data_IF_972706491559
#
_entry.id   IF_972706491559
#
_cell.length_a   1.000
_cell.length_b   1.000
_cell.length_c   1.000
_cell.angle_alpha   90.00
_cell.angle_beta   90.00
_cell.angle_gamma   90.00
#
_symmetry.space_group_name_H-M   'P 1'
#
loop_
_entity.id
_entity.type
_entity.pdbx_description
1 polymer ?
#
# COMPACT_ATOMS: atom_id res chain seq x y z
N UNK A 1 5.79 -20.08 13.42
CA UNK A 1 5.90 -20.32 12.21
C UNK A 1 6.86 -18.70 11.78
N UNK A 2 8.08 -18.91 11.22
CA UNK A 2 8.84 -18.13 10.81
C UNK A 2 7.85 -17.42 9.16
N UNK A 3 7.79 -17.83 8.61
CA UNK A 3 6.99 -17.38 7.20
C UNK A 3 5.81 -17.23 7.64
N UNK A 4 4.98 -16.83 8.58
CA UNK A 4 3.45 -16.42 8.61
C UNK A 4 3.98 -14.78 8.98
N UNK A 5 3.28 -14.39 8.09
CA UNK A 5 3.35 -12.44 7.79
C UNK A 5 2.12 -12.13 8.12
N UNK A 6 0.74 -12.88 8.11
CA UNK A 6 -0.06 -12.11 9.00
C UNK A 6 -0.90 -13.59 9.19
N UNK A 7 -0.85 -13.41 11.05
CA UNK A 7 -1.75 -14.64 11.85
C UNK A 7 -3.22 -14.20 11.87
N UNK A 8 -3.83 -15.32 11.82
CA UNK A 8 -5.42 -15.41 12.24
C UNK A 8 -4.98 -16.21 13.48
N UNK A 9 -5.36 -15.60 14.44
CA UNK A 9 -5.80 -16.71 16.17
C UNK A 9 -6.17 -17.67 15.92
N UNK A 10 -7.62 -17.79 15.27
CA UNK A 10 -8.42 -19.29 15.75
C UNK A 10 -8.04 -19.72 13.57
N UNK A 11 -7.43 -19.47 12.87
CA UNK A 11 -7.15 -19.90 11.74
C UNK A 11 -5.85 -20.15 11.23
N UNK A 12 -5.00 -20.04 12.21
CA UNK A 12 -3.10 -20.22 11.97
C UNK A 12 -2.87 -19.25 10.65
N UNK A 13 -1.44 -19.31 9.71
CA UNK A 13 -1.60 -18.58 9.38
C UNK A 13 -2.54 -18.32 7.80
N UNK A 14 -2.73 -16.95 7.75
CA UNK A 14 -3.68 -16.32 7.18
C UNK A 14 -2.90 -15.97 5.86
N UNK A 15 -1.93 -15.66 5.48
CA UNK A 15 -0.63 -14.82 4.40
C UNK A 15 0.88 -15.00 5.19
N UNK A 16 1.75 -16.18 4.12
CA UNK A 16 2.57 -15.99 4.09
C UNK A 16 3.57 -14.85 4.08
N UNK A 17 4.76 -14.61 4.42
CA UNK A 17 5.85 -13.77 4.01
C UNK A 17 5.84 -14.32 2.21
N UNK A 18 6.32 -14.99 2.19
CA UNK A 18 6.61 -15.31 0.31
C UNK A 18 5.59 -14.60 -0.23
N UNK A 19 4.51 -14.72 0.06
CA UNK A 19 3.45 -14.40 -0.78
C UNK A 19 3.10 -12.98 -0.74
N UNK A 20 3.52 -12.07 0.41
CA UNK A 20 4.02 -10.95 0.19
C UNK A 20 5.40 -9.97 -0.30
N UNK A 21 6.45 -11.10 -0.49
CA UNK A 21 7.68 -10.66 -0.94
C UNK A 21 7.40 -10.87 -2.18
N UNK A 22 6.47 -11.80 -3.37
CA UNK A 22 5.95 -11.95 -4.53
C UNK A 22 5.72 -10.44 -4.86
N UNK A 23 4.89 -9.63 -4.02
CA UNK A 23 4.44 -8.45 -4.93
C UNK A 23 5.17 -7.68 -5.40
N UNK A 24 5.20 -6.49 -6.28
CA UNK A 24 6.08 -5.72 -6.45
C UNK A 24 6.57 -4.40 -5.29
N UNK A 25 7.70 -3.64 -5.40
CA UNK A 25 8.40 -2.78 -4.50
C UNK A 25 7.89 -1.74 -5.12
N UNK A 26 7.55 -0.59 -4.56
CA UNK A 26 7.31 0.39 -4.37
C UNK A 26 7.81 1.11 -3.83
N UNK A 27 8.45 1.21 -2.64
CA UNK A 27 9.41 2.20 -1.73
C UNK A 27 9.91 1.14 -0.96
N UNK A 28 11.69 1.68 -1.08
CA UNK A 28 12.56 1.00 -0.28
C UNK A 28 13.41 1.78 0.62
N UNK A 29 13.41 1.58 1.67
CA UNK A 29 14.82 2.26 2.35
C UNK A 29 15.23 1.98 3.76
N UNK A 30 16.40 2.18 4.20
CA UNK A 30 17.09 1.70 5.40
C UNK A 30 16.76 2.60 6.64
N UNK A 31 15.90 2.03 7.41
CA UNK A 31 15.33 3.55 8.29
C UNK A 31 17.14 4.03 9.49
N UNK A 32 16.69 5.63 9.29
CA UNK A 32 17.51 6.21 9.74
C UNK A 32 17.64 6.78 11.23
N UNK A 33 18.62 7.09 11.83
CA UNK A 33 18.06 7.13 13.68
C UNK A 33 16.84 8.21 14.04
N UNK A 34 17.24 9.17 12.91
CA UNK A 34 15.91 10.22 13.13
C UNK A 34 14.13 9.91 12.97
N UNK A 35 14.37 8.38 12.54
CA UNK A 35 12.72 8.01 12.65
C UNK A 35 12.67 7.07 13.81
N UNK A 36 13.52 6.79 14.59
CA UNK A 36 13.02 6.42 16.32
C UNK A 36 12.46 7.71 17.31
N UNK A 37 11.44 6.80 17.80
CA UNK A 37 10.69 7.74 18.72
C UNK A 37 11.94 7.35 20.14
N UNK A 38 11.31 8.37 21.37
CA UNK A 38 11.48 7.99 22.39
C UNK A 38 11.78 6.64 23.09
N UNK A 39 11.15 5.57 22.58
CA UNK A 39 11.15 3.86 23.23
C UNK A 39 12.10 3.29 21.72
N UNK A 40 12.88 4.07 20.84
CA UNK A 40 13.85 3.29 20.36
C UNK A 40 13.59 2.48 19.06
N UNK A 41 12.21 2.75 18.82
CA UNK A 41 12.13 2.13 17.15
C UNK A 41 10.79 3.25 16.75
N UNK A 42 10.78 2.87 15.12
CA UNK A 42 10.58 3.87 14.10
C UNK A 42 9.24 4.21 14.58
N UNK A 43 8.75 5.66 14.88
CA UNK A 43 7.63 6.06 14.88
C UNK A 43 6.69 5.82 14.06
N UNK A 44 5.37 5.38 14.99
CA UNK A 44 4.12 5.50 14.05
C UNK A 44 4.30 6.75 12.83
N UNK A 45 4.18 7.37 12.71
CA UNK A 45 3.81 8.32 11.80
C UNK A 45 5.05 8.07 10.74
N UNK A 46 6.10 7.85 11.09
CA UNK A 46 7.12 7.15 9.62
C UNK A 46 6.22 6.45 8.84
N UNK A 47 5.68 5.28 9.40
CA UNK A 47 5.42 4.16 8.27
C UNK A 47 4.13 4.86 7.74
N UNK A 48 3.18 5.76 7.85
CA UNK A 48 2.30 6.36 6.92
C UNK A 48 3.38 7.29 5.68
N UNK A 49 4.63 8.10 6.87
CA UNK A 49 5.29 8.74 5.29
C UNK A 49 5.91 7.36 4.66
N UNK A 50 6.13 5.96 4.82
CA UNK A 50 6.38 5.44 3.77
C UNK A 50 5.32 4.53 2.94
N UNK A 51 4.44 4.73 3.54
CA UNK A 51 3.15 4.47 2.83
C UNK A 51 2.64 5.24 1.70
N UNK A 52 2.92 6.52 2.51
CA UNK A 52 2.72 7.81 0.94
C UNK A 52 3.35 7.64 -0.11
N UNK A 53 5.19 7.89 0.02
CA UNK A 53 6.17 7.43 -0.75
C UNK A 53 5.66 6.08 -1.63
N UNK A 54 5.13 4.72 -1.21
CA UNK A 54 5.23 4.11 -1.72
C UNK A 54 3.55 3.94 -2.75
N UNK A 55 3.01 4.79 -2.02
CA UNK A 55 1.38 5.44 -2.90
C UNK A 55 1.59 6.03 -3.95
N UNK A 56 2.69 7.04 -3.77
CA UNK A 56 2.95 7.59 -5.42
C UNK A 56 3.98 7.14 -6.19
N UNK A 57 4.70 6.29 -5.99
CA UNK A 57 5.68 5.67 -6.75
C UNK A 57 4.76 4.59 -7.65
N UNK A 58 3.38 3.76 -6.48
CA UNK A 58 2.58 3.20 -7.40
C UNK A 58 1.86 3.81 -8.44
N UNK A 59 1.24 5.24 -8.28
CA UNK A 59 0.38 6.39 -9.13
C UNK A 59 1.00 6.14 -10.01
N UNK A 60 2.15 6.50 -10.17
CA UNK A 60 3.30 6.85 -11.52
C UNK A 60 3.23 5.47 -12.52
N UNK A 61 3.14 4.83 -11.85
CA UNK A 61 3.29 3.59 -12.94
C UNK A 61 1.93 2.74 -13.22
N UNK A 62 0.77 3.71 -12.77
CA UNK A 62 -0.36 3.66 -13.19
C UNK A 62 -0.74 5.11 -14.31
N UNK A 63 -0.05 5.78 -14.52
CA UNK A 63 0.20 6.88 -15.24
C UNK A 63 -0.43 8.42 -14.54
N UNK A 64 -0.33 8.19 -12.99
CA UNK A 64 -0.95 9.43 -12.51
C UNK A 64 0.24 10.08 -11.72
N UNK A 65 1.38 10.54 -13.21
CA UNK A 65 2.24 10.79 -12.35
C UNK A 65 2.18 12.41 -12.26
N UNK A 66 3.41 13.44 -12.22
CA UNK A 66 3.37 14.62 -11.66
C UNK A 66 2.95 15.95 -13.02
N UNK A 67 3.34 14.99 -13.76
CA UNK A 67 2.85 16.13 -15.25
C UNK A 67 1.33 15.30 -15.07
N UNK A 68 0.83 14.75 -15.36
CA UNK A 68 -0.41 13.91 -15.19
C UNK A 68 -1.76 14.78 -14.67
N UNK A 69 -1.06 15.01 -12.79
CA UNK A 69 -1.51 15.88 -11.93
C UNK A 69 -1.85 17.32 -12.64
N UNK A 70 -0.51 17.82 -12.83
CA UNK A 70 -0.77 19.19 -13.59
C UNK A 70 -1.31 19.68 -14.78
N UNK A 71 -1.07 18.92 -15.26
CA UNK A 71 -1.59 18.81 -16.92
C UNK A 71 -3.50 18.54 -16.68
N UNK A 72 -3.98 17.83 -16.19
CA UNK A 72 -5.39 17.22 -16.06
C UNK A 72 -5.84 17.85 -15.01
N UNK A 73 -5.40 18.80 -14.00
CA UNK A 73 -5.65 19.06 -12.64
C UNK A 73 -6.52 17.95 -12.09
N UNK A 74 -5.67 16.51 -11.90
CA UNK A 74 -6.75 15.64 -11.44
C UNK A 74 -5.58 15.39 -10.28
N UNK A 75 -6.20 14.33 -9.15
CA UNK A 75 -5.82 13.58 -8.20
C UNK A 75 -6.25 12.40 -7.60
N UNK A 76 -5.62 12.38 -6.65
CA UNK A 76 -6.25 10.78 -5.61
C UNK A 76 -6.76 11.60 -4.24
N UNK A 77 -8.22 11.74 -3.74
CA UNK A 77 -8.53 11.63 -2.31
C UNK A 77 -8.28 10.34 -1.50
N UNK A 78 -7.76 10.12 -0.47
CA UNK A 78 -7.64 9.20 0.41
C UNK A 78 -9.17 9.59 1.06
N UNK A 79 -10.01 8.07 1.19
CA UNK A 79 -11.36 8.48 1.78
C UNK A 79 -11.38 7.80 3.03
N UNK A 80 -10.83 6.48 3.09
CA UNK A 80 -10.60 5.67 4.23
C UNK A 80 -9.12 4.49 4.22
N UNK A 81 -8.62 4.78 5.53
CA UNK A 81 -7.53 3.58 6.06
C UNK A 81 -7.41 2.77 7.04
N UNK A 82 -7.42 1.83 6.93
CA UNK A 82 -7.01 0.83 8.29
C UNK A 82 -5.71 0.10 8.02
N UNK A 83 -5.06 0.39 9.50
CA UNK A 83 -3.74 0.00 9.65
C UNK A 83 -3.15 -0.63 10.92
N UNK A 84 -2.33 -2.25 10.46
CA UNK A 84 -1.85 -2.93 11.43
C UNK A 84 -0.52 -2.57 11.77
N UNK A 85 -0.15 -3.33 12.84
CA UNK A 85 1.37 -3.00 13.25
C UNK A 85 1.68 -4.83 14.01
N UNK A 86 2.41 -5.22 13.32
CA UNK A 86 2.68 -5.99 13.59
C UNK A 86 4.22 -6.26 14.22
N UNK A 87 5.12 -5.93 14.24
CA UNK A 87 6.84 -6.03 14.51
C UNK A 87 7.19 -4.23 14.36
N UNK A 88 7.67 -3.85 15.39
CA UNK A 88 9.01 -3.11 15.59
C UNK A 88 9.88 -2.92 14.43
N UNK A 89 10.30 -1.86 14.18
CA UNK A 89 11.48 -1.89 12.95
C UNK A 89 12.44 -0.38 14.01
N UNK A 90 13.79 -0.56 13.61
CA UNK A 90 14.60 -0.11 14.21
C UNK A 90 16.05 0.60 12.92
N UNK A 91 16.71 1.54 13.54
CA UNK A 91 17.48 2.34 12.96
C UNK A 91 18.39 0.95 12.30
N UNK A 92 18.95 1.39 11.00
CA UNK A 92 19.96 0.80 10.45
C UNK A 92 19.24 -0.55 9.56
N UNK A 93 17.91 -0.93 9.92
CA UNK A 93 16.56 -1.59 9.38
C UNK A 93 16.51 -1.39 8.14
N UNK A 94 16.59 -2.11 6.45
CA UNK A 94 16.44 -2.06 5.38
C UNK A 94 14.40 -2.61 5.37
N UNK A 95 13.58 -1.78 5.26
CA UNK A 95 12.59 -2.17 4.93
C UNK A 95 11.99 -1.61 3.08
N UNK A 96 10.86 -2.54 2.91
CA UNK A 96 10.34 -2.22 1.47
C UNK A 96 8.84 -2.60 1.49
N UNK A 97 8.25 -1.43 0.96
CA UNK A 97 6.85 -1.20 1.12
C UNK A 97 6.50 -2.31 -0.47
N UNK A 98 5.42 -2.90 -0.15
CA UNK A 98 4.59 -3.58 -1.17
C UNK A 98 3.15 -3.73 -1.46
N UNK A 99 2.99 -3.66 -2.60
CA UNK A 99 1.69 -3.35 -3.16
C UNK A 99 0.60 -4.48 -3.81
N UNK A 100 -0.20 -4.03 -3.51
CA UNK A 100 -1.75 -5.34 -4.02
C UNK A 100 -2.77 -4.76 -3.99
N UNK A 101 -3.35 -4.31 -5.85
CA UNK A 101 -4.27 -3.53 -5.55
C UNK A 101 -5.55 -4.65 -5.49
N UNK A 102 -6.60 -4.26 -4.90
CA UNK A 102 -7.72 -5.24 -4.76
C UNK A 102 -8.92 -5.28 -5.23
N UNK A 103 -9.28 -3.47 -6.23
CA UNK A 103 -10.34 -3.30 -6.81
C UNK A 103 -10.35 -2.03 -7.15
N UNK A 104 -11.20 -1.36 -8.26
CA UNK A 104 -11.85 -0.42 -8.90
C UNK A 104 -13.09 -0.48 -9.06
N UNK A 105 -13.74 0.95 -8.66
CA UNK A 105 -15.07 1.22 -9.79
C UNK A 105 -14.46 2.41 -11.06
N UNK A 106 -15.65 3.18 -11.22
CA UNK A 106 -15.05 4.48 -12.62
C UNK A 106 -14.71 5.19 -11.77
N UNK A 107 -14.31 5.32 -10.53
CA UNK A 107 -13.69 6.25 -10.07
C UNK A 107 -12.71 6.35 -8.36
N UNK A 108 -13.01 5.10 -8.15
CA UNK A 108 -12.65 4.62 -7.21
C UNK A 108 -11.43 3.46 -6.85
N UNK A 109 -10.28 3.26 -6.23
CA UNK A 109 -9.77 1.98 -6.34
C UNK A 109 -9.23 1.58 -4.83
N UNK A 110 -9.45 0.14 -4.41
CA UNK A 110 -8.85 -0.12 -3.43
C UNK A 110 -7.78 -0.89 -3.24
N UNK A 111 -6.66 -0.79 -2.73
CA UNK A 111 -5.16 -1.20 -2.41
C UNK A 111 -5.02 -1.59 -1.31
N UNK A 112 -3.98 -2.65 -0.81
CA UNK A 112 -3.06 -2.53 0.48
C UNK A 112 -1.97 -2.36 -0.27
N UNK A 113 -1.06 -2.21 0.93
CA UNK A 113 0.41 -1.75 1.26
C UNK A 113 1.04 -2.79 2.22
N UNK A 114 2.02 -3.48 2.44
CA UNK A 114 2.61 -4.24 3.23
C UNK A 114 3.73 -4.07 2.91
N UNK A 115 3.98 -3.43 4.58
CA UNK A 115 5.54 -2.94 4.84
C UNK A 115 6.73 -4.02 5.70
N UNK A 116 7.64 -4.46 4.56
CA UNK A 116 8.26 -6.13 4.94
C UNK A 116 9.54 -5.67 5.76
N UNK A 117 10.00 -5.81 6.50
CA UNK A 117 11.44 -5.62 7.21
C UNK A 117 12.21 -6.72 6.97
N UNK A 118 12.93 -6.45 6.21
CA UNK A 118 13.96 -7.31 4.89
C UNK A 118 15.04 -7.60 5.53
N UNK A 119 15.60 -6.82 7.00
CA UNK A 119 16.73 -7.21 7.53
C UNK A 119 16.53 -8.01 8.72
N UNK A 120 14.77 -8.43 8.91
CA UNK A 120 14.19 -9.66 9.87
C UNK A 120 13.56 -10.55 9.40
N UNK A 121 13.27 -10.61 8.02
CA UNK A 121 12.65 -11.12 7.17
C UNK A 121 11.25 -11.04 8.21
N UNK A 122 10.31 -10.20 8.36
CA UNK A 122 9.46 -10.16 8.94
C UNK A 122 8.31 -8.78 8.55
N UNK A 123 7.12 -9.26 8.31
CA UNK A 123 5.85 -8.21 8.38
C UNK A 123 5.99 -7.18 9.87
N UNK A 124 6.40 -5.86 8.91
CA UNK A 124 6.48 -4.97 10.18
C UNK A 124 4.81 -4.74 10.34
N UNK A 125 4.10 -4.34 9.49
CA UNK A 125 3.19 -3.64 9.41
C UNK A 125 2.43 -4.07 8.15
N UNK A 126 1.11 -3.53 8.03
CA UNK A 126 0.28 -3.30 6.83
C UNK A 126 -0.89 -2.13 6.57
N UNK A 127 -1.39 -1.79 5.67
CA UNK A 127 -2.20 -0.49 5.22
C UNK A 127 -2.97 -0.64 3.99
N UNK A 128 -4.57 -0.76 4.36
CA UNK A 128 -5.55 -1.10 3.63
C UNK A 128 -5.90 0.23 3.36
N UNK A 129 -6.09 0.78 2.27
CA UNK A 129 -6.94 2.05 1.14
C UNK A 129 -7.79 2.08 0.32
N UNK A 130 -8.83 2.84 0.67
CA UNK A 130 -9.70 3.18 -0.16
C UNK A 130 -9.75 4.31 -0.53
N UNK A 131 -9.66 4.22 -1.95
CA UNK A 131 -9.31 6.16 -2.53
C UNK A 131 -10.27 6.43 -3.94
N UNK A 132 -10.48 7.99 -4.01
CA UNK A 132 -11.11 8.07 -5.11
C UNK A 132 -10.38 9.07 -6.25
N UNK A 133 -10.08 8.63 -7.73
CA UNK A 133 -10.28 9.61 -8.30
C UNK A 133 -10.41 11.29 -8.68
N UNK A 134 -10.12 11.91 -8.63
CA UNK A 134 -10.96 13.30 -8.35
C UNK A 134 -10.17 14.54 -8.99
N UNK A 135 -11.48 15.22 -9.57
CA UNK A 135 -10.95 16.73 -10.33
C UNK A 135 -10.71 17.79 -9.66
N UNK A 136 -9.33 18.26 -9.47
CA UNK A 136 -9.44 19.14 -8.63
C UNK A 136 -9.37 20.55 -8.77
N UNK A 137 -10.15 20.89 -9.65
CA UNK A 137 -10.71 22.44 -10.08
C UNK A 137 -11.59 22.36 -9.43
N UNK A 138 -12.50 21.11 -9.45
CA UNK A 138 -13.79 20.88 -8.79
C UNK A 138 -13.89 20.55 -7.47
N UNK A 139 -12.27 19.72 -6.67
CA UNK A 139 -12.06 19.59 -5.68
C UNK A 139 -12.95 18.33 -5.24
N UNK A 140 -13.32 17.74 -6.32
CA UNK A 140 -13.98 16.08 -5.96
C UNK A 140 -14.33 15.10 -7.12
N UNK A 141 -14.84 14.05 -6.11
CA UNK A 141 -14.52 12.48 -6.90
C UNK A 141 -15.12 12.77 -8.77
N UNK A 142 -14.37 12.12 -9.36
CA UNK A 142 -14.34 12.34 -11.10
C UNK A 142 -14.00 11.05 -11.77
N UNK A 143 -14.52 10.46 -12.73
CA UNK A 143 -14.11 8.95 -12.99
C UNK A 143 -12.56 9.26 -13.65
N UNK A 144 -11.89 7.95 -13.74
CA UNK A 144 -10.51 7.73 -14.17
C UNK A 144 -10.62 8.01 -15.44
N UNK A 145 -10.08 8.65 -16.29
CA UNK A 145 -9.88 9.09 -17.57
C UNK A 145 -9.34 7.37 -18.34
N UNK A 146 -10.03 7.10 -19.31
CA UNK A 146 -9.86 5.58 -20.00
C UNK A 146 -8.45 4.82 -19.87
N UNK A 147 -7.38 5.59 -20.42
CA UNK A 147 -5.62 5.54 -19.75
C UNK A 147 -5.72 5.28 -19.04
N UNK A 148 -5.89 5.85 -17.54
CA UNK A 148 -5.92 5.26 -16.29
C UNK A 148 -6.22 4.33 -15.85
N UNK A 149 -7.95 3.82 -16.48
CA UNK A 149 -8.59 2.84 -15.87
C UNK A 149 -8.08 2.17 -16.57
N UNK A 150 -7.10 1.79 -18.03
CA UNK A 150 -6.69 0.41 -18.65
C UNK A 150 -5.59 0.25 -18.19
N UNK A 151 -4.41 0.92 -17.23
CA UNK A 151 -3.51 0.80 -16.48
C UNK A 151 -3.73 0.38 -15.10
N UNK A 152 -4.88 0.57 -14.25
CA UNK A 152 -5.10 0.12 -13.64
C UNK A 152 -5.79 -1.31 -13.54
N UNK A 153 -6.43 -1.57 -14.45
CA UNK A 153 -7.31 -3.08 -15.25
C UNK A 153 -6.48 -3.91 -15.36
N UNK A 154 -4.89 -3.25 -16.36
CA UNK A 154 -3.99 -4.68 -16.08
C UNK A 154 -2.89 -4.84 -14.99
N UNK A 155 -2.94 -3.91 -13.43
CA UNK A 155 -2.26 -4.64 -12.77
C UNK A 155 -3.57 -5.23 -11.93
N UNK A 156 -4.50 -5.12 -11.92
CA UNK A 156 -5.92 -5.51 -10.74
C UNK A 156 -5.55 -7.24 -12.05
N UNK A 157 -5.74 -7.23 -13.09
CA UNK A 157 -5.21 -8.80 -13.65
C UNK A 157 -3.93 -9.37 -13.27
N UNK A 158 -3.05 -8.73 -12.58
CA UNK A 158 -2.03 -9.20 -12.32
C UNK A 158 -2.31 -10.16 -10.89
N UNK A 159 -2.98 -9.37 -9.92
CA UNK A 159 -3.11 -9.31 -8.57
C UNK A 159 -4.45 -10.48 -8.30
N UNK A 160 -5.34 -10.48 -9.50
CA UNK A 160 -6.12 -11.02 -9.34
C UNK A 160 -6.01 -13.10 -9.71
N UNK A 161 -4.72 -12.80 -10.02
CA UNK A 161 -3.94 -14.05 -10.47
C UNK A 161 -3.67 -14.70 -9.33
N UNK A 162 -2.82 -13.71 -8.39
CA UNK A 162 -2.30 -14.46 -7.09
C UNK A 162 -3.47 -15.57 -6.58
N UNK A 163 -2.84 -16.67 -6.31
CA UNK A 163 -3.58 -17.96 -5.05
C UNK A 163 -3.95 -17.87 -3.66
N UNK A 164 -3.75 -16.20 -3.09
CA UNK A 164 -4.34 -16.30 -1.52
C UNK A 164 -5.11 -14.89 -1.66
N UNK A 165 -5.99 -14.96 -0.80
CA UNK A 165 -7.03 -13.66 -0.09
C UNK A 165 -6.17 -12.50 0.47
N UNK A 166 -6.05 -11.53 0.14
CA UNK A 166 -5.59 -10.33 0.60
C UNK A 166 -6.61 -10.09 2.28
N UNK A 167 -5.42 -9.98 3.32
CA UNK A 167 -6.03 -9.82 4.65
C UNK A 167 -6.55 -8.22 5.36
N UNK A 168 -7.51 -8.37 4.28
CA UNK A 168 -8.69 -7.07 4.13
C UNK A 168 -9.53 -6.74 5.68
N UNK A 169 -9.72 -5.46 6.20
CA UNK A 169 -10.37 -5.51 7.56
C UNK A 169 -11.60 -5.47 7.55
N UNK A 170 -12.40 -5.80 6.18
CA UNK A 170 -14.08 -6.29 5.79
C UNK A 170 -14.41 -4.58 6.17
N UNK A 171 -13.98 -3.58 6.84
CA UNK A 171 -15.02 -2.56 6.96
C UNK A 171 -14.66 -1.75 5.44
N UNK A 172 -13.71 -1.82 4.79
CA UNK A 172 -13.55 -1.43 3.37
C UNK A 172 -13.94 -1.95 2.23
N UNK A 173 -15.28 -1.37 1.99
CA UNK A 173 -16.07 -2.27 0.77
C UNK A 173 -15.93 -1.13 -0.36
N UNK A 174 -15.53 -1.41 -1.98
CA UNK A 174 -15.97 -0.95 -2.79
C UNK A 174 -17.50 -0.30 -3.45
#
# INVERSE_FOLDING_TARGET
DTNCAVLDRENGCRVSLEQVEALPVYHRETIPEQYLDAMGHMNVHWYMALYDQATWHFFETIGMTLDYHRNYHAGAFALRQFLNYFSEIHAGQTVAVRTRLLGRTDKRFHFMHFLVNETTGRLASNFESLGTHADLKQRRSAPFPAFIAEAIDIQLDRDNRLDWEAPVCGILNL
#
